data_IF_277252376625
#
_entry.id   IF_277252376625
#
_cell.length_a   1.000
_cell.length_b   1.000
_cell.length_c   1.000
_cell.angle_alpha   90.00
_cell.angle_beta   90.00
_cell.angle_gamma   90.00
#
_symmetry.space_group_name_H-M   'P 1'
#
loop_
_entity.id
_entity.type
_entity.pdbx_description
1 polymer ?
#
# COMPACT_ATOMS: atom_id res chain seq x y z
N UNK A 1 52.51 41.33 -22.53
CA UNK A 1 52.70 40.09 -22.50
C UNK A 1 52.08 39.51 -21.15
N UNK A 2 51.02 38.62 -21.02
CA UNK A 2 50.27 37.61 -20.40
C UNK A 2 50.03 37.70 -19.34
N UNK A 3 48.40 38.54 -18.47
CA UNK A 3 47.67 37.97 -18.31
C UNK A 3 47.61 36.34 -17.76
N UNK A 4 46.95 36.74 -16.47
CA UNK A 4 46.68 35.36 -15.90
C UNK A 4 46.08 35.94 -14.36
N UNK A 5 44.67 36.05 -14.28
CA UNK A 5 44.02 36.41 -12.92
C UNK A 5 42.84 35.62 -13.11
N UNK A 6 42.91 34.43 -12.47
CA UNK A 6 41.46 33.16 -12.50
C UNK A 6 40.77 33.65 -11.58
N UNK A 7 39.65 34.50 -12.44
CA UNK A 7 38.88 34.70 -10.86
C UNK A 7 37.48 33.25 -11.25
N UNK A 8 37.50 32.56 -10.85
CA UNK A 8 36.86 31.02 -10.61
C UNK A 8 35.13 31.45 -10.26
N UNK A 9 34.52 31.92 -11.02
CA UNK A 9 32.70 32.53 -10.85
C UNK A 9 32.36 30.86 -10.08
N UNK A 10 32.33 30.80 -9.09
CA UNK A 10 31.27 29.79 -8.07
C UNK A 10 30.06 30.36 -8.57
N UNK A 11 29.82 29.57 -9.64
CA UNK A 11 28.57 29.97 -9.81
C UNK A 11 27.61 28.42 -8.88
N UNK A 12 27.31 28.58 -7.81
CA UNK A 12 26.23 28.00 -6.93
C UNK A 12 25.31 27.82 -8.12
N UNK A 13 25.07 26.66 -9.10
CA UNK A 13 23.79 26.00 -9.70
C UNK A 13 23.39 25.04 -8.59
N UNK A 14 22.07 26.23 -7.98
CA UNK A 14 20.94 25.80 -7.46
C UNK A 14 20.77 24.32 -7.71
N UNK A 15 20.65 23.14 -7.39
CA UNK A 15 20.47 21.76 -7.63
C UNK A 15 19.20 22.45 -7.29
N UNK A 16 18.07 22.33 -8.19
CA UNK A 16 16.91 21.31 -7.91
C UNK A 16 17.46 19.84 -7.89
N UNK A 17 17.97 19.33 -6.45
CA UNK A 17 17.53 17.99 -6.20
C UNK A 17 16.23 18.10 -6.28
N UNK A 18 15.39 17.96 -6.98
CA UNK A 18 14.41 16.78 -7.30
C UNK A 18 14.66 15.77 -7.77
N UNK A 19 14.96 15.01 -6.46
CA UNK A 19 14.80 13.38 -6.29
C UNK A 19 13.29 13.15 -6.35
N UNK A 20 13.28 12.98 -7.83
CA UNK A 20 12.13 12.07 -7.96
C UNK A 20 12.30 10.81 -7.71
N UNK A 21 12.19 10.77 -6.45
CA UNK A 21 11.86 9.19 -5.69
C UNK A 21 11.59 8.50 -6.69
N UNK A 22 12.18 7.45 -7.51
CA UNK A 22 11.83 6.48 -8.48
C UNK A 22 10.80 5.55 -7.57
N UNK A 23 9.76 5.73 -7.78
CA UNK A 23 9.04 4.88 -6.92
C UNK A 23 8.82 3.61 -7.34
N UNK A 24 9.30 2.35 -6.76
CA UNK A 24 9.68 1.08 -6.89
C UNK A 24 8.35 0.97 -6.54
N UNK A 25 7.50 0.07 -7.62
CA UNK A 25 6.75 -0.49 -7.81
C UNK A 25 6.83 -2.13 -7.19
N UNK A 26 6.23 -1.98 -5.86
CA UNK A 26 6.76 -3.62 -5.40
C UNK A 26 5.75 -4.99 -5.98
N UNK A 27 6.08 -5.00 -6.57
CA UNK A 27 4.57 -6.11 -6.88
C UNK A 27 5.18 -7.72 -6.58
N UNK A 28 4.74 -8.72 -5.45
CA UNK A 28 4.88 -9.50 -4.69
C UNK A 28 4.63 -10.79 -5.04
N UNK A 29 5.41 -11.71 -5.08
CA UNK A 29 4.29 -13.32 -5.30
C UNK A 29 3.95 -13.98 -4.41
N UNK A 30 4.81 -13.43 -2.87
CA UNK A 30 3.90 -14.13 -1.68
C UNK A 30 4.07 -13.00 -0.74
N UNK A 31 3.21 -13.22 0.70
CA UNK A 31 3.15 -12.51 1.67
C UNK A 31 4.48 -12.52 2.37
N UNK A 32 5.35 -13.33 2.55
CA UNK A 32 6.51 -13.41 2.61
C UNK A 32 7.40 -12.22 2.13
N UNK A 33 7.49 -12.18 0.95
CA UNK A 33 8.17 -10.98 -0.04
C UNK A 33 7.37 -9.47 0.16
N UNK A 34 6.03 -9.74 0.33
CA UNK A 34 5.49 -8.73 0.47
C UNK A 34 5.83 -7.82 1.96
N UNK A 35 6.26 -8.38 3.15
CA UNK A 35 6.28 -7.91 4.27
C UNK A 35 7.94 -7.61 4.41
N UNK A 36 8.98 -8.27 3.56
CA UNK A 36 10.68 -7.83 4.03
C UNK A 36 11.34 -7.77 5.33
N UNK A 37 10.82 -9.28 5.95
CA UNK A 37 11.13 -9.13 7.35
C UNK A 37 10.53 -7.75 8.14
N UNK A 38 9.68 -7.12 7.98
CA UNK A 38 9.23 -6.08 9.02
C UNK A 38 8.03 -6.56 9.97
N UNK A 39 8.38 -6.43 11.25
CA UNK A 39 7.38 -6.54 12.03
C UNK A 39 6.16 -5.63 12.15
N UNK A 40 4.92 -6.03 11.89
CA UNK A 40 3.76 -4.96 12.56
C UNK A 40 2.57 -5.76 12.36
N UNK A 41 1.31 -4.85 12.61
CA UNK A 41 0.18 -5.24 12.38
C UNK A 41 -0.11 -5.08 10.67
N UNK A 42 -0.36 -5.86 9.78
CA UNK A 42 -0.89 -5.73 8.61
C UNK A 42 -2.08 -5.35 8.17
N UNK A 43 -2.64 -4.62 6.92
CA UNK A 43 -3.82 -4.44 6.37
C UNK A 43 -4.02 -4.73 5.09
N UNK A 44 -4.71 -5.97 5.03
CA UNK A 44 -4.53 -7.00 3.61
C UNK A 44 -6.02 -5.99 3.30
N UNK A 45 -5.85 -5.73 1.67
CA UNK A 45 -7.07 -5.62 0.94
C UNK A 45 -6.83 -5.99 -0.20
N UNK A 46 -7.89 -7.05 -0.29
CA UNK A 46 -8.20 -7.96 -1.69
C UNK A 46 -9.42 -6.85 -1.86
N UNK A 47 -8.69 -7.02 -3.90
CA UNK A 47 -9.21 -6.39 -4.72
C UNK A 47 -9.02 -6.78 -6.10
N UNK A 48 -9.51 -6.59 -7.06
CA UNK A 48 -9.18 -6.61 -8.60
C UNK A 48 -9.18 -5.35 -9.23
N UNK A 49 -8.06 -4.97 -10.29
CA UNK A 49 -7.90 -4.05 -11.02
C UNK A 49 -9.36 -3.33 -12.12
N UNK A 50 -10.23 -4.57 -12.20
CA UNK A 50 -11.13 -4.65 -13.01
C UNK A 50 -12.21 -3.92 -12.38
N UNK A 51 -12.32 -3.57 -10.92
CA UNK A 51 -13.76 -3.47 -10.19
C UNK A 51 -12.95 -2.09 -9.67
N UNK A 52 -13.80 -0.99 -9.88
CA UNK A 52 -13.99 0.23 -9.61
C UNK A 52 -13.86 0.91 -8.03
N UNK A 53 -15.09 -0.25 -7.47
CA UNK A 53 -14.88 0.06 -6.20
C UNK A 53 -14.44 -0.74 -5.37
N UNK A 54 -13.32 -1.64 -5.90
CA UNK A 54 -12.37 -2.32 -4.94
C UNK A 54 -10.94 -1.46 -5.68
N UNK A 55 -10.54 -0.96 -6.66
CA UNK A 55 -9.55 0.18 -5.86
C UNK A 55 -9.51 1.52 -5.35
N UNK A 56 -10.64 2.08 -5.45
CA UNK A 56 -11.74 2.95 -4.67
C UNK A 56 -11.04 2.93 -3.32
N UNK A 57 -11.60 1.90 -2.58
CA UNK A 57 -11.74 1.11 -1.30
C UNK A 57 -10.31 0.90 -0.65
N UNK A 58 -9.19 1.11 -1.96
CA UNK A 58 -7.58 0.63 -1.61
C UNK A 58 -6.89 2.03 -1.45
N UNK A 59 -7.46 2.77 -2.36
CA UNK A 59 -6.87 4.07 -2.19
C UNK A 59 -7.63 4.71 -0.71
N UNK A 60 -8.45 4.97 -1.06
CA UNK A 60 -9.78 5.25 0.52
C UNK A 60 -8.88 4.77 1.79
N UNK A 61 -8.26 3.81 2.21
CA UNK A 61 -7.91 3.28 3.19
C UNK A 61 -6.29 3.86 3.27
N UNK A 62 -5.38 3.37 2.53
CA UNK A 62 -4.12 4.17 1.98
C UNK A 62 -3.83 5.61 2.70
N UNK A 63 -5.34 6.95 2.43
CA UNK A 63 -5.35 8.05 2.53
C UNK A 63 -6.07 8.16 4.33
N UNK A 64 -6.50 7.08 4.20
CA UNK A 64 -7.36 7.00 5.43
C UNK A 64 -6.33 6.88 6.65
N UNK A 65 -5.63 5.67 6.64
CA UNK A 65 -4.04 5.49 7.41
C UNK A 65 -3.24 6.76 7.28
N UNK A 66 -2.83 7.12 6.07
CA UNK A 66 -1.69 8.41 6.48
C UNK A 66 -2.47 9.55 6.96
N UNK A 67 -3.53 10.30 6.83
CA UNK A 67 -4.53 11.33 7.77
C UNK A 67 -4.43 10.97 8.87
N UNK A 68 -5.15 9.69 9.65
CA UNK A 68 -5.17 9.40 10.62
C UNK A 68 -3.44 8.86 11.40
N UNK A 69 -2.48 8.67 10.63
CA UNK A 69 -0.77 8.58 11.52
C UNK A 69 -1.27 7.21 12.24
N UNK A 70 -1.99 6.19 11.28
CA UNK A 70 -2.34 5.12 11.94
C UNK A 70 -0.99 4.05 11.69
N UNK A 71 -0.13 3.78 12.26
CA UNK A 71 0.96 2.72 12.18
C UNK A 71 0.37 1.20 11.60
N UNK A 72 0.14 1.12 10.46
CA UNK A 72 -0.10 -0.11 9.73
C UNK A 72 0.60 -0.47 8.90
N UNK A 73 0.76 -1.48 7.85
CA UNK A 73 1.55 -1.74 7.03
C UNK A 73 0.35 -2.13 6.10
N UNK A 74 0.28 -1.34 4.94
CA UNK A 74 -0.77 -1.77 3.77
C UNK A 74 -0.51 -2.52 2.48
N UNK A 75 -1.12 -3.65 2.77
CA UNK A 75 -0.59 -4.29 1.52
C UNK A 75 -2.12 -5.00 0.75
N UNK A 76 -1.85 -4.60 -0.61
CA UNK A 76 -3.02 -4.91 -1.78
C UNK A 76 -3.05 -6.46 -2.33
N UNK A 77 -3.63 -6.90 -2.53
CA UNK A 77 -4.01 -8.29 -2.98
C UNK A 77 -5.08 -8.92 -4.09
N UNK A 78 -4.39 -9.46 -5.26
CA UNK A 78 -5.59 -9.32 -6.36
C UNK A 78 -4.87 -10.81 -6.58
N UNK A 79 -5.76 -10.84 -7.63
CA UNK A 79 -5.20 -12.51 -8.44
C UNK A 79 -5.28 -12.04 -9.60
N UNK A 80 -5.28 -10.87 -10.12
CA UNK A 80 -4.69 -10.46 -11.47
C UNK A 80 -3.49 -10.66 -11.73
N UNK A 81 -3.37 -10.42 -13.06
CA UNK A 81 -1.79 -10.39 -13.59
C UNK A 81 -0.58 -9.43 -13.29
N UNK A 82 0.39 -10.15 -13.55
CA UNK A 82 1.30 -8.74 -12.83
C UNK A 82 1.57 -7.76 -13.77
N UNK A 83 1.52 -8.24 -15.03
CA UNK A 83 1.52 -7.04 -15.71
C UNK A 83 0.52 -5.47 -15.63
N UNK A 84 -0.59 -6.24 -15.37
CA UNK A 84 -2.22 -5.37 -14.99
C UNK A 84 -2.11 -4.84 -13.63
N UNK A 85 -1.23 -5.38 -12.62
CA UNK A 85 -0.92 -4.90 -11.46
C UNK A 85 0.37 -3.77 -11.63
N UNK A 86 0.86 -4.07 -12.32
CA UNK A 86 2.14 -2.82 -13.01
C UNK A 86 1.26 -1.74 -13.45
N UNK A 87 1.19 -1.65 -14.24
CA UNK A 87 0.18 -1.08 -14.91
C UNK A 87 -0.72 0.06 -13.97
N UNK A 88 -1.31 -0.69 -13.32
CA UNK A 88 -2.34 0.11 -12.16
C UNK A 88 -1.48 0.86 -11.42
N UNK A 89 -0.36 0.11 -10.92
CA UNK A 89 0.30 0.80 -9.76
C UNK A 89 0.71 1.61 -10.52
N UNK A 90 1.55 2.18 -11.77
CA UNK A 90 2.02 3.35 -12.19
C UNK A 90 0.62 4.37 -12.26
N UNK A 91 -0.02 4.11 -13.01
CA UNK A 91 -1.36 4.70 -13.08
C UNK A 91 -2.33 5.45 -11.52
N UNK A 92 -2.12 5.04 -11.30
CA UNK A 92 -3.04 5.49 -9.33
C UNK A 92 -1.89 6.03 -8.26
N UNK A 93 -0.68 5.60 -9.04
CA UNK A 93 0.21 6.08 -8.08
C UNK A 93 0.51 5.25 -6.61
N UNK A 94 0.15 4.18 -6.70
CA UNK A 94 0.33 2.93 -5.94
C UNK A 94 1.99 2.51 -5.47
N UNK A 95 2.01 2.98 -4.01
CA UNK A 95 3.35 2.97 -3.14
C UNK A 95 3.03 1.49 -2.21
N UNK A 96 2.23 1.26 -1.85
CA UNK A 96 2.29 -0.23 -1.09
C UNK A 96 2.48 -1.23 -1.58
N UNK A 97 3.22 -2.33 -1.36
CA UNK A 97 2.97 -3.48 -1.98
C UNK A 97 1.85 -4.32 -2.32
N UNK A 98 2.18 -4.86 -3.40
CA UNK A 98 0.74 -5.58 -3.97
C UNK A 98 1.46 -7.05 -4.22
N UNK A 99 0.58 -7.67 -3.85
CA UNK A 99 0.20 -9.39 -3.66
C UNK A 99 -0.17 -10.04 -5.31
N UNK A 100 0.56 -10.41 -6.34
CA UNK A 100 -0.56 -11.22 -7.04
C UNK A 100 -0.47 -12.23 -6.96
N UNK A 101 -1.60 -12.71 -6.15
CA UNK A 101 -2.37 -13.75 -5.93
C UNK A 101 -2.74 -14.63 -6.77
N UNK A 102 -1.97 -15.20 -8.52
CA UNK A 102 -2.83 -15.61 -9.39
C UNK A 102 -3.35 -17.22 -8.90
N UNK A 103 -2.74 -17.67 -7.92
CA UNK A 103 -3.18 -19.03 -7.34
C UNK A 103 -4.37 -19.32 -6.31
N UNK A 104 -4.56 -17.78 -6.07
CA UNK A 104 -5.80 -17.42 -5.09
C UNK A 104 -5.43 -18.35 -3.23
N UNK A 105 -4.04 -18.26 -3.21
CA UNK A 105 -3.63 -19.46 -1.91
C UNK A 105 -4.16 -18.41 -0.83
N UNK A 106 -3.89 -16.92 -0.68
CA UNK A 106 -4.32 -16.03 0.39
C UNK A 106 -5.31 -15.65 0.43
N UNK A 107 -6.42 -15.39 -0.95
CA UNK A 107 -7.82 -15.88 -1.06
C UNK A 107 -8.35 -17.52 -0.21
N UNK A 108 -7.91 -18.16 -0.61
CA UNK A 108 -8.28 -19.21 0.01
C UNK A 108 -7.96 -19.15 1.51
N UNK A 109 -6.65 -19.29 2.46
CA UNK A 109 -6.36 -19.21 3.31
C UNK A 109 -7.08 -18.16 4.45
N UNK A 110 -7.69 -17.33 3.75
CA UNK A 110 -8.57 -16.17 4.41
C UNK A 110 -9.85 -16.23 3.87
N UNK A 111 -10.52 -17.33 3.00
CA UNK A 111 -12.16 -17.86 2.78
C UNK A 111 -12.27 -16.20 2.29
N UNK A 112 -11.39 -15.48 1.16
CA UNK A 112 -12.23 -14.44 0.70
C UNK A 112 -13.14 -14.96 -0.83
N UNK A 113 -13.93 -14.86 -0.54
CA UNK A 113 -15.25 -15.00 -1.42
C UNK A 113 -15.77 -14.34 -2.44
N UNK A 114 -15.36 -12.37 -1.74
CA UNK A 114 -15.89 -11.80 -2.48
C UNK A 114 -15.09 -9.95 -2.07
N UNK A 115 -14.67 -9.36 -3.27
CA UNK A 115 -14.39 -8.40 -3.72
C UNK A 115 -15.11 -6.52 -3.48
N UNK A 116 -14.67 -5.66 -2.54
CA UNK A 116 -13.74 -5.41 -2.04
C UNK A 116 -13.63 -6.37 -0.76
N UNK A 117 -12.33 -6.66 0.18
CA UNK A 117 -12.65 -7.58 1.33
C UNK A 117 -11.11 -7.17 1.76
N UNK A 118 -11.65 -6.81 3.45
CA UNK A 118 -10.05 -6.34 4.21
C UNK A 118 -10.28 -7.19 5.69
N UNK A 119 -9.58 -7.67 5.79
CA UNK A 119 -8.43 -8.39 7.20
C UNK A 119 -7.32 -7.60 7.65
N UNK A 120 -7.41 -7.41 8.89
CA UNK A 120 -5.96 -7.18 9.64
C UNK A 120 -5.21 -8.32 10.28
N UNK A 121 -4.00 -8.47 10.00
CA UNK A 121 -3.43 -9.85 10.46
C UNK A 121 -2.21 -8.49 11.95
N UNK A 122 -2.37 -9.22 13.27
CA UNK A 122 -1.53 -8.80 14.30
C UNK A 122 -0.53 -10.20 14.60
N UNK A 123 0.71 -10.11 14.80
CA UNK A 123 1.34 -11.44 15.27
C UNK A 123 1.08 -12.58 14.97
N UNK A 124 1.14 -13.00 13.41
CA UNK A 124 0.31 -14.12 12.39
C UNK A 124 -0.99 -14.38 12.86
N UNK A 125 -1.99 -13.48 13.76
CA UNK A 125 -2.99 -13.69 13.36
C UNK A 125 -3.88 -12.72 13.16
N UNK A 126 -5.55 -13.57 12.50
CA UNK A 126 -6.26 -12.31 12.28
C UNK A 126 -6.71 -11.90 13.23
N UNK A 127 -6.76 -9.92 13.51
CA UNK A 127 -7.72 -9.49 14.42
C UNK A 127 -8.90 -9.21 13.81
N UNK A 128 -9.13 -9.00 12.98
CA UNK A 128 -10.09 -8.59 12.17
C UNK A 128 -10.31 -9.31 10.48
N UNK A 129 -11.66 -9.40 10.01
CA UNK A 129 -11.99 -9.42 9.27
C UNK A 129 -13.05 -9.12 9.10
N UNK A 130 -13.25 -8.64 7.50
CA UNK A 130 -14.68 -7.97 6.92
C UNK A 130 -15.87 -9.26 7.16
N UNK A 131 -17.13 -8.79 7.18
CA UNK A 131 -18.25 -10.15 7.06
C UNK A 131 -19.11 -9.11 6.04
N UNK A 132 -19.72 -10.54 5.16
CA UNK A 132 -20.35 -10.61 3.95
C UNK A 132 -21.68 -10.14 3.96
N UNK A 133 -22.34 -10.81 5.71
CA UNK A 133 -23.36 -9.83 5.95
C UNK A 133 -23.99 -8.52 6.18
N UNK A 134 -22.51 -8.08 6.04
CA UNK A 134 -22.48 -6.50 6.28
C UNK A 134 -22.52 -5.45 4.98
N UNK A 135 -23.48 -4.93 4.57
CA UNK A 135 -23.05 -3.83 3.51
C UNK A 135 -21.77 -3.38 3.49
N UNK A 136 -21.26 -2.40 2.84
CA UNK A 136 -20.06 -1.89 2.52
C UNK A 136 -19.71 -0.87 3.28
N UNK A 137 -20.70 0.25 3.52
CA UNK A 137 -20.52 1.52 4.85
C UNK A 137 -20.75 0.50 6.20
N UNK A 138 -20.85 0.35 6.45
CA UNK A 138 -20.76 -0.74 7.60
C UNK A 138 -19.69 -1.79 7.91
N UNK A 139 -19.14 -2.19 6.96
CA UNK A 139 -17.82 -2.36 7.00
C UNK A 139 -16.63 -2.11 7.03
N UNK A 140 -16.73 -0.82 6.03
CA UNK A 140 -16.11 0.45 6.26
C UNK A 140 -15.78 1.13 7.94
N UNK A 141 -16.74 1.02 8.39
CA UNK A 141 -16.75 2.03 9.78
C UNK A 141 -16.46 0.75 10.67
N UNK A 142 -16.73 0.19 10.81
CA UNK A 142 -16.55 -1.21 11.65
C UNK A 142 -14.53 -1.02 11.74
N UNK A 143 -13.95 -1.52 10.33
CA UNK A 143 -12.31 -1.58 9.83
C UNK A 143 -12.22 -0.21 10.48
N UNK A 144 -12.46 0.79 9.94
CA UNK A 144 -11.93 2.14 10.81
C UNK A 144 -12.07 2.47 12.24
N UNK A 145 -12.93 2.20 12.86
CA UNK A 145 -13.02 1.57 14.18
C UNK A 145 -11.70 0.99 14.97
N UNK A 146 -11.63 -0.59 13.98
CA UNK A 146 -10.28 -1.06 14.67
C UNK A 146 -9.21 -0.53 14.73
N UNK A 147 -8.92 -0.08 13.17
CA UNK A 147 -7.64 1.16 12.79
C UNK A 147 -7.22 1.82 13.88
N UNK A 148 -7.98 2.77 14.13
CA UNK A 148 -7.92 3.80 15.09
C UNK A 148 -7.12 3.24 16.42
N UNK A 149 -7.20 1.98 16.86
CA UNK A 149 -6.15 1.06 18.11
C UNK A 149 -5.12 1.11 17.59
N UNK A 150 -4.48 1.44 16.14
CA UNK A 150 -3.06 1.25 15.73
C UNK A 150 -2.74 2.67 15.97
N UNK A 151 -3.19 3.37 15.91
CA UNK A 151 -2.79 5.19 15.38
C UNK A 151 -1.61 5.28 16.76
N UNK A 152 -0.49 5.58 16.19
CA UNK A 152 0.52 6.32 16.80
C UNK A 152 0.56 7.33 17.94
N UNK A 153 0.73 6.64 19.23
CA UNK A 153 0.87 7.76 20.60
C UNK A 153 1.86 8.73 19.92
N UNK A 154 1.78 9.91 19.71
CA UNK A 154 2.57 10.99 19.31
C UNK A 154 3.60 10.69 20.68
N UNK A 155 4.93 10.63 20.02
CA UNK A 155 6.19 10.66 20.96
C UNK A 155 6.19 12.20 21.44
#
# INVERSE_FOLDING_TARGET
MKKALVLFLFCFAFSPGFFCDARNICICSSFDEAVQNKSGPYLLVFFSTSCQVCWEDLIKMKYFLHKQSIDINLIGVSRDLKEDLVKFAEMYSIDCPVISDRKGELYKKYQVDLEPFKLIIVHSRVFYRDSYYKDLQKREENIKKKLMGFKSKCA
#
